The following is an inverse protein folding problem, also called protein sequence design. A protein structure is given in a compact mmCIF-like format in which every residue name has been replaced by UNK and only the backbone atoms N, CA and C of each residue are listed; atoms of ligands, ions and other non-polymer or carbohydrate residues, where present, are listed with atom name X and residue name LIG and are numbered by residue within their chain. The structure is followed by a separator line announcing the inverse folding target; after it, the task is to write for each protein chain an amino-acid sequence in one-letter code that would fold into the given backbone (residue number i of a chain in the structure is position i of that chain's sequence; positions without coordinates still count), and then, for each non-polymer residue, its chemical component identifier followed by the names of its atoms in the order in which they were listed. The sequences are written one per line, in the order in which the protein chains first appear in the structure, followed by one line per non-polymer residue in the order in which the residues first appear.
data_IF_448029152773
#
_entry.id   IF_448029152773
#
_cell.length_a   1.000
_cell.length_b   1.000
_cell.length_c   1.000
_cell.angle_alpha   90.00
_cell.angle_beta   90.00
_cell.angle_gamma   90.00
#
_symmetry.space_group_name_H-M   'P 1'
#
loop_
_entity.id
_entity.type
_entity.pdbx_description
1 polymer ?
#
# COMPACT_ATOMS: atom_id res chain seq x y z
N UNK A 1 -22.04 -1.62 -7.54
CA UNK A 1 -20.70 -0.27 -6.95
C UNK A 1 -20.06 0.09 -8.29
N UNK A 2 -20.60 1.24 -8.93
CA UNK A 2 -20.30 2.16 -9.91
C UNK A 2 -18.90 2.74 -9.29
N UNK A 3 -18.18 2.38 -10.22
CA UNK A 3 -16.42 3.46 -9.58
C UNK A 3 -17.27 4.69 -10.81
N UNK A 4 -17.84 5.53 -10.18
CA UNK A 4 -17.92 6.51 -10.90
C UNK A 4 -16.43 7.62 -11.19
N UNK A 5 -16.22 7.16 -12.21
CA UNK A 5 -14.95 7.52 -12.77
C UNK A 5 -15.51 9.25 -13.06
N UNK A 6 -15.02 10.06 -12.62
CA UNK A 6 -15.25 11.21 -12.69
C UNK A 6 -15.24 12.16 -14.18
N UNK A 7 -15.89 11.60 -14.90
CA UNK A 7 -16.52 12.01 -16.13
C UNK A 7 -17.09 13.45 -16.34
N UNK A 8 -17.89 13.57 -14.54
CA UNK A 8 -18.22 15.29 -14.58
C UNK A 8 -17.49 16.23 -13.77
N UNK A 9 -15.82 15.64 -13.95
CA UNK A 9 -15.43 16.13 -13.32
C UNK A 9 -14.77 17.16 -14.22
N UNK A 10 -15.09 19.03 -14.21
CA UNK A 10 -14.74 19.63 -15.23
C UNK A 10 -13.31 19.96 -15.40
N UNK A 11 -12.18 19.01 -14.64
CA UNK A 11 -11.19 19.52 -14.88
C UNK A 11 -10.59 18.60 -15.84
N UNK A 12 -10.92 17.26 -16.02
CA UNK A 12 -11.07 16.14 -17.09
C UNK A 12 -11.20 16.72 -18.57
N UNK A 13 -12.29 17.50 -18.94
CA UNK A 13 -12.18 18.28 -20.49
C UNK A 13 -11.35 19.50 -20.66
N UNK A 14 -10.37 19.85 -19.29
CA UNK A 14 -9.59 21.18 -19.53
C UNK A 14 -8.71 20.90 -20.29
N UNK A 15 -8.46 21.75 -21.15
CA UNK A 15 -7.48 21.77 -22.50
C UNK A 15 -5.89 21.37 -21.76
N UNK A 16 -6.15 22.77 -20.36
CA UNK A 16 -4.83 22.88 -19.90
C UNK A 16 -4.29 21.52 -19.23
N UNK A 17 -5.36 20.86 -18.25
CA UNK A 17 -5.54 19.58 -17.67
C UNK A 17 -4.81 18.33 -18.16
N UNK A 18 -5.12 18.41 -19.69
CA UNK A 18 -5.16 17.42 -20.58
C UNK A 18 -3.78 17.47 -21.30
N UNK A 19 -2.85 18.62 -20.92
CA UNK A 19 -1.66 18.80 -21.38
C UNK A 19 -1.01 18.18 -20.31
N UNK A 20 -1.29 18.65 -19.08
CA UNK A 20 -0.70 18.53 -18.28
C UNK A 20 -0.54 16.98 -17.87
N UNK A 21 -1.56 15.88 -18.40
CA UNK A 21 -1.52 14.50 -18.17
C UNK A 21 -0.19 13.85 -18.73
N UNK A 22 0.72 14.60 -19.61
CA UNK A 22 1.61 13.79 -19.89
C UNK A 22 3.00 14.02 -18.51
N UNK A 23 2.51 14.66 -17.87
CA UNK A 23 3.22 14.41 -16.15
C UNK A 23 2.53 14.30 -14.88
N UNK A 24 1.66 13.55 -15.50
CA UNK A 24 1.02 12.43 -14.49
C UNK A 24 1.62 11.85 -13.53
N UNK A 25 1.30 11.27 -12.23
CA UNK A 25 1.75 10.34 -11.52
C UNK A 25 2.49 8.93 -11.91
N UNK A 26 1.46 8.85 -13.91
CA UNK A 26 1.78 7.47 -13.84
C UNK A 26 3.00 7.85 -15.30
N UNK A 27 3.80 8.58 -15.21
CA UNK A 27 4.89 9.23 -16.18
C UNK A 27 6.00 8.33 -15.63
N UNK A 28 6.16 7.88 -16.60
CA UNK A 28 8.20 7.73 -16.24
C UNK A 28 9.14 8.37 -15.66
N UNK A 29 9.02 10.01 -15.87
CA UNK A 29 9.51 11.01 -15.32
C UNK A 29 9.52 11.35 -14.33
N UNK A 30 8.24 10.82 -13.53
CA UNK A 30 7.42 11.36 -12.54
C UNK A 30 7.94 10.74 -11.13
N UNK A 31 8.68 12.46 -10.76
CA UNK A 31 9.43 12.36 -9.17
C UNK A 31 8.11 12.36 -8.04
N UNK A 32 8.57 11.09 -7.15
CA UNK A 32 7.57 11.45 -5.52
C UNK A 32 8.39 12.19 -4.60
N UNK A 33 9.17 12.62 -4.49
CA UNK A 33 9.97 13.74 -3.76
C UNK A 33 8.87 15.29 -3.69
N UNK A 34 9.06 15.18 -2.44
CA UNK A 34 7.91 16.85 -1.87
C UNK A 34 8.37 18.19 -3.23
N UNK A 35 9.47 18.26 -3.18
CA UNK A 35 9.92 19.45 -4.23
C UNK A 35 9.34 19.10 -5.72
N UNK A 36 9.79 18.26 -6.01
CA UNK A 36 9.31 18.21 -7.38
C UNK A 36 7.74 18.25 -7.87
N UNK A 37 7.11 17.37 -6.24
CA UNK A 37 5.61 17.57 -6.51
C UNK A 37 4.88 19.10 -6.41
N UNK A 38 5.59 19.42 -5.76
CA UNK A 38 5.59 21.50 -6.19
C UNK A 38 5.60 21.83 -7.49
N UNK A 39 6.55 21.59 -7.97
CA UNK A 39 7.24 22.02 -9.66
C UNK A 39 6.39 21.00 -10.56
N UNK A 40 5.90 19.84 -10.34
CA UNK A 40 5.56 19.18 -11.52
C UNK A 40 3.40 19.63 -11.18
N UNK A 41 2.99 20.41 -10.55
CA UNK A 41 1.75 20.65 -10.10
C UNK A 41 1.16 21.29 -11.80
N UNK A 42 -0.01 21.22 -11.98
CA UNK A 42 -1.02 21.51 -13.00
C UNK A 42 -1.04 22.68 -12.95
N UNK A 43 -0.67 23.16 -14.13
CA UNK A 43 -0.89 24.77 -14.18
C UNK A 43 -2.56 24.98 -13.50
N UNK A 44 -3.33 24.60 -14.17
CA UNK A 44 -4.94 24.71 -13.89
C UNK A 44 -5.05 24.00 -12.61
N UNK A 45 -4.02 24.16 -11.73
CA UNK A 45 -4.26 24.14 -10.21
C UNK A 45 -5.30 25.21 -9.17
N UNK A 46 -4.58 26.45 -9.79
CA UNK A 46 -5.25 27.83 -9.45
C UNK A 46 -7.23 27.62 -9.69
N UNK A 47 -7.66 26.90 -10.36
CA UNK A 47 -9.31 26.51 -10.60
C UNK A 47 -9.59 25.42 -9.07
N UNK A 48 -8.58 24.71 -8.67
CA UNK A 48 -9.10 23.90 -7.64
C UNK A 48 -9.14 24.66 -6.21
N UNK A 49 -9.92 25.31 -5.80
CA UNK A 49 -10.03 26.42 -4.92
C UNK A 49 -11.36 26.34 -4.06
N UNK A 50 -11.44 26.78 -3.10
CA UNK A 50 -12.42 26.65 -2.23
C UNK A 50 -13.66 27.43 -2.19
N UNK A 51 -14.17 28.24 -3.19
CA UNK A 51 -15.09 29.02 -4.09
C UNK A 51 -15.44 27.97 -5.13
N UNK A 52 -14.96 27.65 -5.80
CA UNK A 52 -15.33 26.46 -6.57
C UNK A 52 -15.86 24.96 -5.88
N UNK A 53 -15.01 24.41 -5.08
CA UNK A 53 -14.91 23.14 -4.46
C UNK A 53 -15.45 23.69 -2.81
N UNK A 54 -16.47 24.42 -2.22
CA UNK A 54 -16.38 24.88 -0.86
C UNK A 54 -16.38 23.75 0.29
N UNK A 55 -17.29 22.21 -0.31
CA UNK A 55 -17.58 21.50 0.27
C UNK A 55 -16.66 20.44 0.54
N UNK A 56 -15.68 20.09 0.05
CA UNK A 56 -14.07 19.37 -0.31
C UNK A 56 -13.13 20.75 0.62
N UNK A 57 -12.75 21.43 0.14
CA UNK A 57 -11.87 22.19 1.66
C UNK A 57 -12.65 22.35 3.01
N UNK A 58 -13.99 22.65 3.16
CA UNK A 58 -14.38 22.36 4.16
C UNK A 58 -14.18 20.89 5.06
N UNK A 59 -14.19 20.02 3.90
CA UNK A 59 -13.84 18.69 4.70
C UNK A 59 -12.52 18.04 5.16
N UNK A 60 -11.71 19.33 3.92
CA UNK A 60 -10.41 19.20 4.13
C UNK A 60 -9.47 20.03 5.74
N UNK A 61 -10.78 20.85 6.30
CA UNK A 61 -10.08 21.59 7.23
C UNK A 61 -10.76 20.82 8.40
N UNK A 62 -11.81 20.03 8.64
CA UNK A 62 -12.35 19.35 9.50
C UNK A 62 -11.13 18.27 9.50
N UNK A 63 -10.81 17.43 8.13
CA UNK A 63 -9.91 16.65 8.52
C UNK A 63 -8.61 16.78 9.45
N UNK A 64 -8.07 18.12 8.57
CA UNK A 64 -6.77 18.73 9.05
C UNK A 64 -6.74 18.83 10.96
N UNK A 65 -8.23 19.65 11.39
CA UNK A 65 -8.03 19.98 12.54
C UNK A 65 -8.20 18.45 13.59
N UNK A 66 -9.19 17.53 12.69
CA UNK A 66 -8.69 16.04 13.56
C UNK A 66 -7.50 15.34 13.47
N UNK A 67 -6.69 15.80 12.84
CA UNK A 67 -5.24 15.07 13.01
C UNK A 67 -4.77 15.45 13.48
N UNK A 68 -4.44 16.95 13.74
CA UNK A 68 -3.72 17.97 14.66
C UNK A 68 -4.02 17.41 15.81
N UNK A 69 -5.36 17.36 16.17
CA UNK A 69 -5.56 16.78 17.71
C UNK A 69 -5.12 15.39 18.19
N UNK A 70 -5.24 14.67 17.02
CA UNK A 70 -4.59 12.83 17.39
C UNK A 70 -3.41 13.24 17.53
N UNK A 71 -2.32 14.18 16.44
CA UNK A 71 -0.86 14.44 16.73
C UNK A 71 -0.87 14.98 18.52
N UNK A 72 -1.19 15.85 18.64
CA UNK A 72 -1.12 16.29 19.99
C UNK A 72 -1.25 15.60 21.03
N UNK A 73 -2.04 14.40 20.98
CA UNK A 73 -2.52 13.06 21.87
C UNK A 73 -1.05 12.09 21.77
N UNK A 74 -0.94 11.66 20.56
CA UNK A 74 -0.53 10.29 20.66
C UNK A 74 1.00 11.05 19.77
N UNK A 75 1.89 11.39 20.32
CA UNK A 75 3.70 11.26 19.66
C UNK A 75 4.20 9.71 19.95
N UNK A 76 4.06 9.10 18.73
CA UNK A 76 4.93 8.06 19.11
C UNK A 76 6.34 8.20 18.63
N UNK A 77 7.79 7.93 19.30
CA UNK A 77 8.72 7.72 19.66
C UNK A 77 9.00 7.67 18.07
N UNK A 78 10.13 8.70 17.25
CA UNK A 78 10.85 8.32 16.22
C UNK A 78 11.91 7.21 16.88
N UNK A 79 11.31 5.96 15.48
CA UNK A 79 12.80 4.46 15.61
C UNK A 79 13.64 4.73 14.25
N UNK A 80 14.79 4.34 14.84
CA UNK A 80 15.93 4.31 13.88
C UNK A 80 15.26 2.80 13.20
N UNK A 81 15.74 2.50 11.79
CA UNK A 81 15.52 1.26 11.63
C UNK A 81 16.55 -0.06 12.54
N UNK A 82 18.05 0.24 12.55
CA UNK A 82 18.23 -0.83 13.54
C UNK A 82 17.41 -0.74 15.21
N UNK A 83 17.03 -0.01 15.76
CA UNK A 83 16.17 -0.42 16.49
C UNK A 83 14.53 -0.83 16.30
N UNK A 84 13.97 -0.54 15.27
CA UNK A 84 12.87 -1.71 15.02
C UNK A 84 13.27 -2.78 14.49
N UNK A 85 14.08 -3.47 13.58
CA UNK A 85 15.14 -4.78 14.02
C UNK A 85 14.95 -5.36 15.37
N UNK A 86 15.31 -4.73 16.21
CA UNK A 86 15.35 -5.16 17.59
C UNK A 86 14.17 -5.25 18.44
N UNK A 87 12.91 -4.49 18.00
CA UNK A 87 11.99 -4.86 18.57
C UNK A 87 11.32 -5.76 17.78
N UNK A 88 11.36 -5.63 16.23
CA UNK A 88 10.59 -6.39 15.57
C UNK A 88 10.87 -7.93 15.99
N UNK A 89 12.04 -8.37 16.20
CA UNK A 89 12.45 -9.66 15.99
C UNK A 89 12.66 -10.06 17.61
N UNK A 90 12.28 -9.24 18.84
CA UNK A 90 11.99 -9.40 20.18
C UNK A 90 10.35 -9.62 20.44
N UNK A 91 9.77 -8.89 19.24
CA UNK A 91 8.53 -8.77 19.33
C UNK A 91 7.52 -10.80 19.55
N UNK A 92 6.41 -10.87 20.28
CA UNK A 92 5.72 -12.51 20.45
C UNK A 92 4.94 -12.18 19.51
N UNK A 93 4.57 -13.10 18.47
CA UNK A 93 3.34 -13.15 17.48
C UNK A 93 2.30 -12.53 18.35
N UNK A 94 1.74 -11.88 18.18
CA UNK A 94 0.46 -11.17 18.24
C UNK A 94 -0.78 -12.22 17.76
N UNK A 95 -0.79 -13.15 16.54
CA UNK A 95 -1.58 -14.01 15.87
C UNK A 95 -1.64 -15.05 16.83
N UNK A 96 -2.15 -16.12 16.38
CA UNK A 96 -1.88 -17.69 16.57
C UNK A 96 -1.73 -17.99 14.99
N UNK A 97 -0.76 -18.90 14.99
CA UNK A 97 -0.55 -19.60 13.71
C UNK A 97 -1.15 -20.01 13.23
N UNK A 98 -2.19 -19.45 11.77
CA UNK A 98 -3.17 -20.20 10.65
C UNK A 98 -2.77 -21.49 9.94
N UNK A 99 -3.78 -21.74 9.47
CA UNK A 99 -3.79 -23.11 8.28
C UNK A 99 -3.78 -22.78 6.75
N UNK A 100 -3.19 -23.51 5.85
CA UNK A 100 -3.69 -23.26 4.19
C UNK A 100 -4.25 -24.21 4.16
N UNK A 101 -5.59 -22.75 3.89
CA UNK A 101 -6.95 -23.46 2.98
C UNK A 101 -6.56 -24.30 1.86
N UNK A 102 -7.04 -25.68 1.78
CA UNK A 102 -6.64 -26.43 0.73
C UNK A 102 -7.96 -26.10 0.28
N UNK A 103 -8.85 -25.37 0.21
CA UNK A 103 -10.20 -25.47 -0.90
C UNK A 103 -9.71 -23.74 -1.64
N UNK A 104 -9.14 -22.88 -0.68
CA UNK A 104 -8.34 -21.48 -2.09
C UNK A 104 -7.74 -22.33 -2.93
N UNK A 105 -8.70 -21.60 -3.88
CA UNK A 105 -8.57 -21.99 -5.66
C UNK A 105 -6.84 -22.04 -5.93
N UNK A 106 -6.07 -20.90 -5.66
CA UNK A 106 -4.66 -20.84 -6.26
C UNK A 106 -4.15 -22.25 -5.29
N UNK A 107 -4.14 -22.35 -3.71
CA UNK A 107 -3.43 -23.09 -3.23
C UNK A 107 -4.23 -24.94 -3.96
N UNK A 108 -4.91 -25.06 -4.33
CA UNK A 108 -5.55 -26.21 -4.96
C UNK A 108 -4.95 -26.21 -6.33
N UNK A 109 -4.89 -25.15 -6.97
CA UNK A 109 -4.27 -24.96 -8.70
C UNK A 109 -2.37 -25.49 -8.50
N UNK A 110 -1.94 -24.96 -7.33
CA UNK A 110 -0.45 -24.86 -8.00
C UNK A 110 -0.14 -26.24 -6.73
N UNK A 111 -1.30 -26.36 -5.65
CA UNK A 111 -0.44 -28.05 -4.80
C UNK A 111 0.26 -27.12 -3.64
N UNK A 112 -0.27 -25.94 -3.10
CA UNK A 112 0.38 -25.44 -1.88
C UNK A 112 0.09 -26.09 -0.77
N UNK A 113 0.87 -26.20 0.31
CA UNK A 113 0.95 -27.12 1.62
C UNK A 113 1.64 -26.23 2.51
N UNK A 114 1.13 -26.24 3.65
CA UNK A 114 2.20 -25.94 5.39
C UNK A 114 2.96 -26.28 5.07
N UNK A 115 4.42 -24.91 5.52
CA UNK A 115 5.91 -25.02 5.65
C UNK A 115 6.24 -24.97 4.39
N UNK A 116 5.46 -25.29 3.13
CA UNK A 116 6.33 -24.97 1.50
C UNK A 116 7.03 -23.84 1.73
N UNK A 117 8.10 -24.12 0.87
CA UNK A 117 8.91 -22.99 0.41
C UNK A 117 8.38 -21.98 -0.84
N UNK A 118 7.70 -20.77 -0.71
CA UNK A 118 6.99 -20.01 -1.61
C UNK A 118 8.19 -18.92 -1.53
N UNK A 119 7.41 -18.06 -2.60
CA UNK A 119 7.81 -16.67 -2.71
C UNK A 119 6.23 -15.75 -2.87
N UNK A 120 6.08 -14.67 -2.48
CA UNK A 120 4.84 -13.65 -2.63
C UNK A 120 5.47 -12.23 -2.78
N UNK A 121 4.90 -11.72 -3.58
CA UNK A 121 5.27 -10.77 -4.29
C UNK A 121 3.54 -9.86 -4.93
N UNK A 122 3.81 -8.95 -5.28
CA UNK A 122 2.93 -7.98 -6.06
C UNK A 122 2.80 -8.18 -7.45
N UNK A 123 1.71 -8.31 -8.01
CA UNK A 123 0.89 -8.72 -9.46
C UNK A 123 0.91 -7.51 -10.10
N UNK A 124 0.94 -6.35 -9.64
CA UNK A 124 1.38 -5.17 -10.55
C UNK A 124 2.54 -4.31 -10.87
N UNK A 125 3.09 -3.25 -9.78
CA UNK A 125 4.65 -2.53 -9.67
C UNK A 125 5.65 -3.44 -8.65
N UNK A 126 6.78 -3.60 -9.21
CA UNK A 126 7.90 -4.09 -8.45
C UNK A 126 7.22 -5.77 -8.64
N UNK A 127 6.69 -6.19 -9.68
CA UNK A 127 6.60 -7.44 -9.43
C UNK A 127 7.45 -8.50 -9.11
N UNK A 128 8.44 -7.98 -9.75
CA UNK A 128 10.13 -8.95 -9.80
C UNK A 128 10.78 -8.57 -8.32
N UNK A 129 10.20 -7.96 -7.42
CA UNK A 129 10.69 -7.84 -5.87
C UNK A 129 9.36 -8.76 -5.31
N UNK A 130 9.98 -10.13 -4.89
CA UNK A 130 9.62 -11.04 -3.99
C UNK A 130 9.75 -11.41 -2.72
N UNK A 131 8.76 -11.41 -1.42
CA UNK A 131 9.67 -11.82 -0.45
C UNK A 131 9.55 -13.56 -0.70
N UNK A 132 10.66 -14.48 -0.07
CA UNK A 132 10.48 -15.92 0.11
C UNK A 132 10.11 -16.36 1.77
N UNK A 133 9.74 -17.25 1.71
CA UNK A 133 9.73 -17.55 3.38
C UNK A 133 8.77 -19.19 2.93
N UNK A 134 8.73 -19.40 4.08
CA UNK A 134 7.97 -21.01 4.59
C UNK A 134 6.13 -20.51 4.38
N UNK A 135 5.74 -21.34 3.83
CA UNK A 135 4.23 -20.29 3.86
C UNK A 135 3.25 -21.68 5.26
N UNK A 136 3.20 -20.36 6.20
CA UNK A 136 2.26 -20.39 7.28
C UNK A 136 0.79 -20.39 7.29
N UNK A 137 0.35 -19.94 6.38
CA UNK A 137 -0.73 -19.89 6.62
C UNK A 137 -1.73 -18.97 5.33
N UNK A 138 -2.74 -19.38 4.54
CA UNK A 138 -3.45 -18.95 3.73
C UNK A 138 -4.71 -19.50 3.86
N UNK A 139 -5.30 -18.16 3.40
CA UNK A 139 -7.12 -17.57 3.81
C UNK A 139 -7.07 -16.70 2.44
N UNK A 140 -8.67 -16.51 2.60
CA UNK A 140 -9.47 -15.72 1.72
C UNK A 140 -8.94 -14.44 1.59
N UNK A 141 -8.24 -13.96 3.08
CA UNK A 141 -8.00 -12.41 3.01
C UNK A 141 -6.29 -12.23 3.38
N UNK A 142 -5.83 -13.18 3.26
CA UNK A 142 -4.46 -13.06 2.96
C UNK A 142 -3.04 -14.28 3.31
N UNK A 143 -2.15 -13.88 2.81
CA UNK A 143 -0.91 -15.13 2.73
C UNK A 143 0.03 -14.25 3.64
N UNK A 144 0.40 -15.63 4.36
CA UNK A 144 1.35 -15.24 5.39
C UNK A 144 2.80 -16.33 5.42
N UNK A 145 3.90 -15.62 4.86
CA UNK A 145 4.97 -16.41 4.98
C UNK A 145 6.05 -16.34 6.41
N UNK A 146 6.93 -17.27 6.50
CA UNK A 146 7.77 -16.88 7.53
C UNK A 146 9.16 -16.95 7.15
N UNK A 147 9.60 -15.93 7.46
CA UNK A 147 11.12 -15.69 6.69
C UNK A 147 12.24 -15.39 7.73
N UNK A 148 13.75 -16.05 6.85
CA UNK A 148 14.77 -15.41 8.42
C UNK A 148 14.99 -14.01 7.95
N UNK A 149 15.54 -13.50 9.34
CA UNK A 149 15.89 -11.96 9.48
C UNK A 149 17.01 -11.69 10.53
N UNK A 150 17.88 -11.96 9.58
CA UNK A 150 19.01 -12.42 10.61
C UNK A 150 19.43 -13.75 11.53
N UNK A 151 19.15 -13.40 12.62
CA UNK A 151 19.20 -15.30 13.54
C UNK A 151 17.65 -14.99 13.87
N UNK A 152 16.62 -14.25 13.78
CA UNK A 152 15.07 -14.54 13.58
C UNK A 152 14.34 -14.60 12.89
N UNK A 153 12.99 -15.29 13.25
CA UNK A 153 11.88 -15.35 12.35
C UNK A 153 10.96 -14.39 11.96
N UNK A 154 10.90 -13.99 11.24
CA UNK A 154 9.19 -12.97 10.76
C UNK A 154 8.45 -13.40 10.04
N UNK A 155 7.20 -13.03 10.21
CA UNK A 155 5.92 -13.20 9.47
C UNK A 155 5.50 -11.70 8.43
N UNK A 156 5.60 -12.26 7.46
CA UNK A 156 5.27 -10.73 6.24
C UNK A 156 4.10 -11.51 6.03
N UNK A 157 2.74 -10.96 6.21
CA UNK A 157 1.46 -10.73 5.75
C UNK A 157 1.40 -9.83 4.16
N UNK A 158 0.71 -10.56 3.07
CA UNK A 158 0.45 -9.90 1.99
C UNK A 158 -1.29 -9.80 2.00
N UNK A 159 -1.99 -9.36 1.58
CA UNK A 159 -3.13 -9.57 1.24
C UNK A 159 -3.33 -10.18 0.00
N UNK A 160 -4.40 -10.66 -0.05
CA UNK A 160 -4.78 -12.10 -1.02
C UNK A 160 -5.09 -10.96 -2.56
N UNK A 161 -5.47 -10.49 -2.43
CA UNK A 161 -5.65 -8.93 -3.46
C UNK A 161 -4.16 -8.75 -3.69
N UNK A 162 -4.29 -8.36 -5.60
CA UNK A 162 -2.57 -7.76 -5.56
C UNK A 162 -1.61 -8.78 -5.66
N UNK A 163 -1.33 -9.68 -4.56
CA UNK A 163 -0.31 -10.42 -4.62
C UNK A 163 -0.70 -11.59 -4.93
N UNK A 164 0.65 -12.56 -5.65
CA UNK A 164 0.56 -13.76 -6.46
C UNK A 164 1.63 -14.18 -5.41
N UNK A 165 0.91 -15.95 -5.20
CA UNK A 165 1.88 -17.13 -4.35
C UNK A 165 2.55 -18.35 -5.94
N UNK A 166 3.71 -17.99 -5.28
CA UNK A 166 4.47 -18.73 -6.39
C UNK A 166 5.43 -19.98 -5.35
N UNK A 167 5.72 -21.53 -5.97
CA UNK A 167 6.58 -22.55 -5.22
C UNK A 167 7.96 -21.80 -5.81
N UNK A 168 8.67 -21.93 -4.85
CA UNK A 168 10.16 -21.67 -4.54
C UNK A 168 11.05 -22.39 -5.57
#
# INVERSE_FOLDING_TARGET
MVLLLPEDCPLMNDLDFLKDREYSFASPDYKWDAQSRKEQRPTSFHKFNAKVYPQVFAWIDRFRTALEAAQAKNQPPTLSSEHAVVEITKAAWHEAEGAVDAHDFEAADIGLEKNEAVTVGPTDFWSSCRDAGALVSLSSQEAVIEAKAGQSMIRSHALRQQFSIKKA
#
